data_IF_294948219814
#
_entry.id   IF_294948219814
#
_cell.length_a   1.000
_cell.length_b   1.000
_cell.length_c   1.000
_cell.angle_alpha   90.00
_cell.angle_beta   90.00
_cell.angle_gamma   90.00
#
_symmetry.space_group_name_H-M   'P 1'
#
loop_
_entity.id
_entity.type
_entity.pdbx_description
1 polymer ?
#
# COMPACT_ATOMS: atom_id res chain seq x y z
N UNK A 1 -9.11 26.23 48.31
CA UNK A 1 -10.18 26.04 47.05
C UNK A 1 -9.78 24.98 45.52
N UNK A 2 -9.20 24.38 45.45
CA UNK A 2 -8.30 24.03 44.32
C UNK A 2 -9.15 23.12 43.10
N UNK A 3 -9.95 23.64 42.58
CA UNK A 3 -10.52 22.79 41.06
C UNK A 3 -9.71 21.79 40.55
N UNK A 4 -9.99 20.62 40.64
CA UNK A 4 -9.87 19.34 39.71
C UNK A 4 -10.34 19.58 38.61
N UNK A 5 -9.32 19.31 37.37
CA UNK A 5 -9.61 19.07 36.48
C UNK A 5 -10.16 18.02 36.31
N UNK A 6 -11.18 18.44 34.76
CA UNK A 6 -12.48 17.45 34.10
C UNK A 6 -11.31 16.16 33.58
N UNK A 7 -12.06 14.87 34.02
CA UNK A 7 -11.13 13.57 32.83
C UNK A 7 -11.42 14.22 31.50
N UNK A 8 -9.99 13.75 30.85
CA UNK A 8 -10.53 13.47 29.04
C UNK A 8 -10.84 12.29 28.54
N UNK A 9 -11.71 12.81 27.87
CA UNK A 9 -12.54 11.60 26.77
C UNK A 9 -11.69 10.68 26.84
N UNK A 10 -12.31 9.33 27.52
CA UNK A 10 -12.33 8.20 27.22
C UNK A 10 -11.87 7.96 25.92
N UNK A 11 -10.76 7.81 24.73
CA UNK A 11 -10.48 6.71 23.97
C UNK A 11 -11.54 6.04 23.31
N UNK A 12 -12.35 5.92 22.73
CA UNK A 12 -13.06 4.88 22.69
C UNK A 12 -12.46 3.65 22.13
N UNK A 13 -12.72 2.46 22.85
CA UNK A 13 -11.89 1.20 22.47
C UNK A 13 -12.00 0.66 21.24
N UNK A 14 -10.79 0.35 20.87
CA UNK A 14 -10.79 0.08 19.67
C UNK A 14 -11.31 -1.20 19.29
N UNK A 15 -12.43 -1.93 18.82
CA UNK A 15 -13.11 -3.34 18.52
C UNK A 15 -12.15 -3.84 17.36
N UNK A 16 -11.34 -4.96 17.47
CA UNK A 16 -10.06 -4.79 16.21
C UNK A 16 -11.52 -5.38 15.17
N UNK A 17 -11.24 -5.04 14.09
CA UNK A 17 -11.86 -5.32 13.05
C UNK A 17 -12.40 -6.98 13.05
N UNK A 18 -13.32 -7.50 12.38
CA UNK A 18 -13.75 -8.74 12.29
C UNK A 18 -12.96 -9.73 11.07
N UNK A 19 -12.26 -9.11 10.40
CA UNK A 19 -11.10 -9.84 9.52
C UNK A 19 -9.63 -8.76 9.66
N UNK A 20 -8.49 -9.56 9.72
CA UNK A 20 -7.62 -8.90 9.72
C UNK A 20 -6.86 -8.11 8.22
N UNK A 21 -6.41 -6.99 8.69
CA UNK A 21 -6.01 -6.35 7.26
C UNK A 21 -5.59 -6.66 6.26
N UNK A 22 -6.09 -6.65 4.88
CA UNK A 22 -5.43 -7.48 3.46
C UNK A 22 -4.63 -6.20 3.11
N UNK A 23 -3.40 -6.97 2.96
CA UNK A 23 -1.72 -6.12 2.66
C UNK A 23 -2.25 -5.67 0.79
N UNK A 24 -1.81 -4.85 0.33
CA UNK A 24 -1.87 -4.35 -0.88
C UNK A 24 -0.33 -3.78 -1.28
N UNK A 25 0.21 -4.58 -2.43
CA UNK A 25 1.34 -4.54 -3.29
C UNK A 25 1.46 -4.36 -4.22
N UNK A 26 1.39 -2.88 -5.20
CA UNK A 26 1.50 -2.73 -6.23
C UNK A 26 2.60 -2.49 -7.34
N UNK A 27 3.14 -2.88 -8.37
CA UNK A 27 4.33 -3.26 -8.94
C UNK A 27 4.26 -3.02 -10.14
N UNK A 28 4.86 -2.39 -11.25
CA UNK A 28 5.66 -2.86 -12.32
C UNK A 28 6.42 -4.53 -12.21
N UNK A 29 6.73 -5.06 -11.20
CA UNK A 29 7.79 -6.27 -11.11
C UNK A 29 8.39 -6.70 -12.45
N UNK A 30 9.46 -6.02 -13.09
CA UNK A 30 10.09 -6.44 -13.82
C UNK A 30 11.28 -6.31 -13.64
N UNK A 31 11.68 -7.39 -13.55
CA UNK A 31 11.67 -8.70 -12.81
C UNK A 31 10.77 -8.32 -11.49
N UNK A 32 10.23 -9.28 -10.47
CA UNK A 32 9.53 -9.20 -9.41
C UNK A 32 11.25 -10.01 -9.01
N UNK A 33 11.24 -9.47 -7.76
CA UNK A 33 13.14 -10.27 -6.99
C UNK A 33 12.75 -9.95 -5.52
N UNK A 34 13.76 -10.46 -4.58
CA UNK A 34 13.59 -10.59 -3.33
C UNK A 34 13.31 -9.53 -2.71
N UNK A 35 14.06 -7.96 -2.86
CA UNK A 35 13.50 -6.95 -2.57
C UNK A 35 12.08 -6.45 -2.26
N UNK A 36 11.26 -7.26 -3.06
CA UNK A 36 9.63 -7.26 -3.40
C UNK A 36 8.59 -8.02 -2.24
N UNK A 37 9.15 -9.24 -2.55
CA UNK A 37 9.27 -9.95 -1.45
C UNK A 37 9.18 -10.02 -0.49
N UNK A 38 10.70 -9.69 0.50
CA UNK A 38 10.74 -9.24 1.33
C UNK A 38 10.27 -7.66 2.53
N UNK A 39 9.83 -7.40 1.19
CA UNK A 39 9.53 -5.93 2.05
C UNK A 39 7.45 -6.63 2.29
N UNK A 40 6.91 -7.16 1.40
CA UNK A 40 5.61 -8.04 1.59
C UNK A 40 5.36 -8.55 2.79
N UNK A 41 6.68 -9.20 2.93
CA UNK A 41 6.72 -10.69 4.32
C UNK A 41 7.26 -9.42 5.27
N UNK A 42 7.75 -8.25 5.63
CA UNK A 42 8.25 -7.56 6.78
C UNK A 42 6.75 -6.97 6.94
N UNK A 43 6.30 -6.22 5.90
CA UNK A 43 4.70 -5.57 6.23
C UNK A 43 3.97 -6.47 6.95
N UNK A 44 3.96 -7.97 6.09
CA UNK A 44 2.90 -9.03 6.62
C UNK A 44 2.82 -8.91 8.39
N UNK A 45 4.11 -8.82 8.90
CA UNK A 45 4.54 -9.57 10.16
C UNK A 45 4.60 -8.09 10.85
N UNK A 46 4.94 -7.35 10.54
CA UNK A 46 5.00 -5.92 11.34
C UNK A 46 3.66 -5.46 11.66
N UNK A 47 2.54 -5.38 10.78
CA UNK A 47 1.39 -4.29 10.86
C UNK A 47 -0.06 -5.84 10.96
N UNK A 48 0.71 -7.22 11.24
CA UNK A 48 -0.80 -7.91 11.66
C UNK A 48 -1.55 -8.53 10.14
N UNK A 49 -0.99 -8.23 9.25
CA UNK A 49 -1.50 -8.44 7.72
C UNK A 49 -2.43 -9.93 7.92
N UNK A 50 -3.71 -10.10 7.77
CA UNK A 50 -4.07 -11.60 6.62
C UNK A 50 -3.12 -12.26 5.91
N UNK A 51 -2.91 -11.19 4.91
CA UNK A 51 -1.97 -11.82 3.50
C UNK A 51 -1.31 -10.85 3.26
N UNK A 52 -1.04 -10.26 1.97
CA UNK A 52 -0.31 -9.90 0.72
C UNK A 52 -0.82 -9.94 -0.38
N UNK A 53 -1.68 -9.28 -1.01
CA UNK A 53 -1.96 -9.50 -2.43
C UNK A 53 -1.09 -8.43 -3.42
N UNK A 54 -0.54 -9.01 -4.14
CA UNK A 54 0.44 -8.80 -5.08
C UNK A 54 -0.30 -8.20 -6.58
N UNK A 55 -0.32 -6.78 -6.79
CA UNK A 55 -0.83 -6.58 -7.89
C UNK A 55 0.03 -6.16 -9.09
N UNK A 56 0.27 -6.96 -10.39
CA UNK A 56 1.60 -6.71 -11.29
C UNK A 56 0.73 -5.48 -12.04
N UNK A 57 1.23 -4.80 -12.44
CA UNK A 57 0.78 -3.41 -13.11
C UNK A 57 0.52 -4.17 -14.78
N UNK A 58 -0.79 -4.04 -15.49
CA UNK A 58 -0.75 -4.17 -16.95
C UNK A 58 -0.58 -2.94 -17.38
N UNK A 59 -0.65 -1.54 -17.32
CA UNK A 59 0.37 -0.52 -18.65
C UNK A 59 0.47 0.66 -17.12
N UNK A 60 1.52 0.23 -16.94
CA UNK A 60 2.18 1.48 -15.88
C UNK A 60 2.45 2.66 -16.58
N UNK A 61 1.62 4.14 -15.59
CA UNK A 61 1.65 4.79 -16.60
C UNK A 61 2.40 6.15 -15.99
N UNK A 62 3.61 5.83 -15.06
CA UNK A 62 4.50 6.61 -14.39
C UNK A 62 5.75 5.88 -14.78
N UNK A 63 5.97 4.92 -15.02
CA UNK A 63 7.55 4.63 -16.18
C UNK A 63 7.38 4.50 -17.42
N UNK A 64 8.54 3.98 -17.97
CA UNK A 64 8.75 3.83 -19.31
C UNK A 64 8.67 2.35 -19.50
N UNK A 65 8.59 1.84 -20.64
CA UNK A 65 7.82 0.87 -20.99
C UNK A 65 8.43 -0.51 -20.29
N UNK A 66 8.24 -1.08 -19.87
CA UNK A 66 8.78 -2.33 -18.95
C UNK A 66 9.33 -3.24 -20.47
N UNK A 67 10.47 -3.69 -19.79
CA UNK A 67 11.36 -5.10 -20.64
C UNK A 67 10.15 -6.21 -20.54
N UNK A 68 9.56 -6.69 -19.98
CA UNK A 68 8.88 -7.67 -20.20
C UNK A 68 7.29 -7.33 -20.17
N UNK A 69 6.71 -8.04 -20.87
CA UNK A 69 5.16 -8.50 -21.22
C UNK A 69 3.93 -8.33 -19.82
N UNK A 70 3.43 -7.93 -19.85
CA UNK A 70 2.00 -8.21 -18.38
C UNK A 70 2.02 -9.15 -18.35
N UNK A 71 2.20 -10.29 -19.21
CA UNK A 71 1.67 -11.55 -18.67
C UNK A 71 2.77 -12.68 -18.54
N UNK A 72 4.11 -12.42 -18.72
CA UNK A 72 5.50 -12.23 -18.36
C UNK A 72 5.73 -12.02 -16.93
N UNK A 73 5.74 -10.72 -16.47
CA UNK A 73 5.18 -9.69 -15.23
C UNK A 73 4.39 -10.88 -14.08
N UNK A 74 3.32 -11.24 -14.69
CA UNK A 74 2.00 -11.56 -14.05
C UNK A 74 2.64 -13.18 -13.66
N UNK A 75 3.00 -13.86 -14.86
CA UNK A 75 3.76 -15.34 -14.52
C UNK A 75 4.84 -15.43 -13.82
N UNK A 76 6.04 -14.50 -13.89
CA UNK A 76 7.26 -14.56 -12.27
C UNK A 76 6.83 -13.88 -11.07
N UNK A 77 5.58 -13.21 -11.35
CA UNK A 77 4.48 -13.07 -9.97
C UNK A 77 4.27 -14.26 -9.23
N UNK A 78 3.48 -14.64 -10.03
CA UNK A 78 2.96 -16.17 -9.92
C UNK A 78 3.62 -17.25 -8.76
N UNK A 79 5.11 -17.03 -10.14
CA UNK A 79 6.12 -18.35 -9.44
C UNK A 79 6.83 -17.76 -8.19
N UNK A 80 7.15 -16.55 -7.87
CA UNK A 80 7.52 -15.83 -6.76
C UNK A 80 6.91 -16.29 -5.69
N UNK A 81 5.30 -16.01 -5.41
CA UNK A 81 4.92 -16.11 -4.49
C UNK A 81 4.38 -17.22 -4.10
N UNK A 82 4.21 -18.38 -4.89
CA UNK A 82 3.92 -19.43 -5.10
C UNK A 82 4.42 -20.69 -3.80
N UNK A 83 5.12 -20.25 -3.32
CA UNK A 83 5.62 -21.11 -1.85
C UNK A 83 5.25 -20.39 -0.61
N UNK A 84 4.46 -19.00 -0.83
CA UNK A 84 4.67 -18.42 0.49
C UNK A 84 2.53 -18.36 0.99
N UNK A 85 1.95 -19.19 1.46
CA UNK A 85 0.33 -19.05 1.92
C UNK A 85 -0.42 -17.84 2.30
N UNK A 86 0.96 -16.78 2.92
CA UNK A 86 0.83 -15.34 3.11
C UNK A 86 0.37 -14.51 2.05
N UNK A 87 1.11 -14.80 0.88
CA UNK A 87 0.88 -14.19 -0.54
C UNK A 87 -0.12 -14.61 -1.47
N UNK A 88 -0.85 -13.62 -2.20
CA UNK A 88 -1.71 -13.87 -3.28
C UNK A 88 -1.20 -13.01 -4.39
N UNK A 89 -1.71 -13.57 -5.72
CA UNK A 89 -1.60 -12.43 -6.98
C UNK A 89 -3.09 -12.45 -7.24
N UNK A 90 -3.37 -11.31 -7.82
CA UNK A 90 -4.14 -10.54 -8.59
C UNK A 90 -3.75 -10.01 -9.36
N UNK A 91 -4.06 -10.79 -11.24
CA UNK A 91 -4.22 -10.11 -12.14
C UNK A 91 -5.08 -9.24 -12.87
N UNK A 92 -5.94 -8.36 -12.14
CA UNK A 92 -7.38 -7.93 -12.51
C UNK A 92 -6.40 -7.09 -13.51
N UNK A 93 -5.41 -5.75 -12.89
CA UNK A 93 -4.65 -4.60 -13.75
C UNK A 93 -4.41 -5.11 -14.85
N UNK A 94 -3.50 -6.41 -14.96
CA UNK A 94 -3.24 -7.15 -16.64
C UNK A 94 -4.24 -7.56 -16.90
N UNK A 95 -5.28 -7.76 -16.62
CA UNK A 95 -6.62 -8.09 -17.70
C UNK A 95 -7.58 -7.18 -18.17
N UNK A 96 -7.61 -6.22 -17.78
CA UNK A 96 -7.77 -5.01 -17.87
C UNK A 96 -7.48 -3.92 -18.97
N UNK A 97 -6.14 -4.16 -19.81
CA UNK A 97 -5.94 -3.82 -20.94
C UNK A 97 -5.92 -2.30 -20.55
N UNK A 98 -5.83 -1.30 -19.56
CA UNK A 98 -5.80 -0.14 -19.60
C UNK A 98 -4.74 0.45 -18.66
N UNK A 99 -4.34 1.81 -18.68
CA UNK A 99 -3.25 2.13 -17.46
C UNK A 99 -3.65 1.38 -16.24
N UNK A 100 -2.51 1.32 -15.73
CA UNK A 100 -2.64 1.01 -14.71
C UNK A 100 -2.69 1.66 -13.44
N UNK A 101 -4.04 2.49 -12.79
CA UNK A 101 -3.57 3.52 -11.53
C UNK A 101 -4.40 2.64 -9.72
N UNK A 102 -3.71 3.37 -9.45
CA UNK A 102 -3.75 2.26 -7.98
C UNK A 102 -5.57 2.88 -7.46
N UNK A 103 -5.83 4.01 -7.79
CA UNK A 103 -7.09 3.91 -7.26
C UNK A 103 -8.57 3.20 -7.74
N UNK A 104 -8.46 3.35 -9.21
CA UNK A 104 -9.33 2.22 -9.55
C UNK A 104 -8.98 0.68 -9.05
N UNK A 105 -7.77 0.34 -9.19
CA UNK A 105 -7.90 -0.93 -8.47
C UNK A 105 -8.08 -1.09 -6.60
N UNK A 106 -7.94 0.02 -6.43
CA UNK A 106 -8.66 0.22 -4.52
C UNK A 106 -9.96 0.15 -4.84
N UNK A 107 -10.80 0.85 -5.81
CA UNK A 107 -11.96 0.85 -5.63
C UNK A 107 -12.72 -0.63 -5.79
N UNK A 108 -11.94 -1.45 -7.27
CA UNK A 108 -12.36 -2.60 -7.27
C UNK A 108 -12.00 -3.90 -6.24
N UNK A 109 -11.42 -3.47 -6.11
CA UNK A 109 -10.84 -4.77 -4.51
C UNK A 109 -11.95 -4.53 -3.35
N UNK A 110 -12.24 -3.16 -3.05
CA UNK A 110 -13.29 -2.59 -2.21
C UNK A 110 -14.78 -3.19 -2.59
N UNK A 111 -14.81 -3.29 -3.28
CA UNK A 111 -16.31 -3.55 -3.71
C UNK A 111 -16.35 -5.16 -3.95
N UNK A 112 -14.93 -6.00 -4.47
CA UNK A 112 -14.90 -7.41 -4.24
C UNK A 112 -14.71 -7.86 -2.49
N UNK A 113 -14.16 -7.43 -1.53
CA UNK A 113 -13.74 -7.87 -0.15
C UNK A 113 -15.18 -7.01 0.90
N UNK A 114 -15.54 -5.84 0.38
CA UNK A 114 -16.55 -5.22 1.02
C UNK A 114 -15.81 -4.40 1.81
N UNK A 115 -16.51 -3.17 2.78
CA UNK A 115 -16.28 -2.07 3.44
C UNK A 115 -15.89 -2.16 4.79
N UNK A 116 -15.81 -3.80 5.41
CA UNK A 116 -15.32 -4.09 6.73
C UNK A 116 -14.24 -4.42 6.98
N UNK A 117 -13.13 -5.14 5.91
CA UNK A 117 -11.69 -5.59 5.97
C UNK A 117 -11.30 -4.29 6.09
N UNK A 118 -10.49 -3.91 6.63
CA UNK A 118 -9.05 -2.99 6.21
C UNK A 118 -8.19 -3.18 4.77
N UNK A 119 -7.70 -1.92 4.04
CA UNK A 119 -7.00 -2.15 3.14
C UNK A 119 -5.58 -1.34 3.64
N UNK A 120 -4.67 -2.15 3.13
CA UNK A 120 -2.96 -1.38 3.63
C UNK A 120 -2.27 -1.69 2.30
N UNK A 121 -2.31 -0.50 1.32
CA UNK A 121 -1.84 0.13 0.13
C UNK A 121 0.13 0.24 0.95
N UNK A 122 0.80 -0.74 0.49
CA UNK A 122 2.21 -0.89 1.12
C UNK A 122 3.18 -0.20 -0.46
N UNK A 123 3.71 0.86 0.49
CA UNK A 123 4.51 1.59 -0.45
C UNK A 123 6.28 2.08 -0.16
N UNK A 124 6.82 1.70 -1.12
CA UNK A 124 8.41 2.35 -0.54
C UNK A 124 8.72 4.08 -0.51
N UNK A 125 9.19 4.44 0.04
CA UNK A 125 9.35 5.80 0.58
C UNK A 125 9.87 6.49 -0.78
N UNK A 126 10.06 6.09 -1.90
CA UNK A 126 10.07 7.10 -2.87
C UNK A 126 8.83 6.82 -3.96
N UNK A 127 8.14 5.53 -3.82
CA UNK A 127 6.70 6.04 -3.96
C UNK A 127 6.22 7.21 -3.53
N UNK A 128 5.97 6.94 -1.83
CA UNK A 128 5.60 7.53 -1.64
C UNK A 128 5.74 9.34 -1.37
N UNK A 129 6.96 9.96 -1.79
CA UNK A 129 7.63 11.08 -1.87
C UNK A 129 6.72 11.48 -3.42
N UNK A 130 6.78 10.67 -4.30
CA UNK A 130 6.02 10.97 -5.74
C UNK A 130 4.39 10.83 -5.57
N UNK A 131 3.75 10.07 -4.16
CA UNK A 131 2.53 10.19 -4.46
C UNK A 131 1.46 11.45 -5.27
N UNK A 132 1.75 12.71 -4.78
CA UNK A 132 0.91 13.97 -5.26
C UNK A 132 0.63 14.19 -7.13
N UNK A 133 1.69 12.88 -7.85
CA UNK A 133 1.74 12.91 -8.77
C UNK A 133 0.59 12.00 -9.69
N UNK A 134 0.29 11.28 -8.36
CA UNK A 134 -0.60 9.62 -9.21
C UNK A 134 -2.48 10.60 -8.80
N UNK A 135 -2.75 9.60 -10.08
CA UNK A 135 -3.95 9.69 -10.39
C UNK A 135 -4.87 9.61 -9.34
N UNK A 136 -6.25 11.07 -9.07
CA UNK A 136 -6.87 11.11 -7.83
C UNK A 136 -6.07 10.29 -6.40
N UNK A 137 -4.91 10.82 -6.61
CA UNK A 137 -4.19 10.26 -5.12
C UNK A 137 -4.62 10.56 -3.62
N UNK A 138 -5.53 11.61 -3.38
CA UNK A 138 -6.31 11.71 -2.21
C UNK A 138 -6.97 10.81 -2.36
N UNK A 139 -7.78 10.13 -3.05
CA UNK A 139 -9.48 9.17 -2.66
C UNK A 139 -8.16 8.10 -2.41
N UNK A 140 -6.96 7.62 -2.19
CA UNK A 140 -6.36 6.68 -1.52
C UNK A 140 -6.78 6.36 -0.02
N UNK A 141 -6.56 8.12 0.75
CA UNK A 141 -6.80 7.61 2.57
C UNK A 141 -8.13 7.22 2.66
N UNK A 142 -9.14 7.84 1.30
CA UNK A 142 -10.48 7.07 2.28
C UNK A 142 -10.96 5.29 1.37
N UNK A 143 -9.64 4.68 0.71
CA UNK A 143 -9.98 3.62 0.25
C UNK A 143 -9.33 2.98 1.03
N UNK A 144 -8.30 3.10 1.63
CA UNK A 144 -6.71 2.30 2.43
C UNK A 144 -6.45 2.83 3.19
N UNK A 145 -5.64 2.34 4.04
CA UNK A 145 -4.35 2.92 5.19
C UNK A 145 -2.93 2.75 4.63
N UNK A 146 -2.47 3.83 4.48
CA UNK A 146 -1.13 3.51 3.73
C UNK A 146 0.20 3.17 4.69
N UNK A 147 1.24 2.13 4.27
CA UNK A 147 2.51 1.84 5.11
C UNK A 147 3.18 2.05 3.84
N UNK A 148 4.19 3.24 4.83
CA UNK A 148 5.44 3.39 4.11
C UNK A 148 6.72 2.57 4.21
N UNK A 149 7.52 2.26 3.85
CA UNK A 149 8.65 1.43 3.69
C UNK A 149 9.77 2.55 3.60
N UNK A 150 10.47 2.39 4.81
CA UNK A 150 12.12 3.30 4.73
C UNK A 150 13.39 2.35 3.74
N UNK A 151 13.83 2.80 2.78
CA UNK A 151 14.56 2.62 1.60
C UNK A 151 16.10 3.39 1.79
N UNK A 152 17.08 2.17 1.72
CA UNK A 152 18.62 3.00 1.36
C UNK A 152 18.60 4.11 0.86
N UNK A 153 18.96 4.91 1.19
CA UNK A 153 19.34 6.60 0.12
C UNK A 153 17.82 7.38 0.08
N UNK A 154 16.81 7.04 0.64
CA UNK A 154 15.33 7.79 0.98
C UNK A 154 15.59 8.26 2.15
N UNK A 155 15.04 9.77 2.52
CA UNK A 155 14.86 10.28 3.72
C UNK A 155 13.76 9.82 4.42
N UNK A 156 13.34 9.56 5.56
CA UNK A 156 14.45 9.31 6.46
C UNK A 156 15.20 8.30 7.18
N UNK A 157 16.19 8.09 7.19
CA UNK A 157 17.12 6.85 7.66
C UNK A 157 17.55 7.35 9.17
N UNK A 158 16.57 6.56 10.04
CA UNK A 158 16.37 7.06 11.80
C UNK A 158 15.87 7.93 11.89
N UNK A 159 15.35 8.54 11.49
CA UNK A 159 14.66 10.06 11.55
C UNK A 159 13.11 10.10 11.57
N UNK A 160 12.40 10.32 12.52
CA UNK A 160 10.75 10.69 12.66
C UNK A 160 10.05 11.51 11.34
N UNK A 161 9.37 10.67 10.56
CA UNK A 161 8.71 11.89 9.50
C UNK A 161 7.62 13.38 10.26
N UNK A 162 7.67 14.25 9.76
CA UNK A 162 7.52 14.96 8.79
C UNK A 162 8.59 16.12 8.28
N UNK A 163 9.91 16.16 8.23
CA UNK A 163 10.95 17.11 8.10
C UNK A 163 11.01 17.31 6.52
N UNK A 164 10.78 16.33 5.38
CA UNK A 164 10.67 16.18 3.95
C UNK A 164 9.72 15.75 3.44
N UNK A 165 8.42 16.40 4.02
CA UNK A 165 7.28 15.94 3.39
C UNK A 165 6.79 17.31 1.89
N UNK A 166 6.53 16.84 0.72
CA UNK A 166 6.18 18.11 0.08
C UNK A 166 4.97 18.98 1.17
N UNK A 167 4.36 19.93 0.46
CA UNK A 167 3.20 21.01 1.19
C UNK A 167 1.88 20.22 1.31
N UNK A 168 1.86 19.69 0.13
CA UNK A 168 0.50 18.33 -0.58
C UNK A 168 0.41 16.97 0.82
N UNK A 169 1.43 16.57 0.87
CA UNK A 169 1.59 15.27 1.50
C UNK A 169 1.29 15.49 3.07
N UNK A 170 2.13 16.85 3.39
CA UNK A 170 2.27 17.48 5.31
C UNK A 170 0.61 17.60 4.99
N UNK A 171 -0.09 18.59 4.30
CA UNK A 171 -1.42 18.73 4.46
C UNK A 171 -2.69 18.07 4.76
N UNK A 172 -2.08 16.60 3.75
CA UNK A 172 -2.89 15.61 3.60
C UNK A 172 -2.76 14.35 5.00
N UNK A 173 -1.51 14.17 5.46
CA UNK A 173 -1.47 13.68 6.64
C UNK A 173 -1.24 14.14 8.04
N UNK A 174 -1.57 15.39 7.96
CA UNK A 174 -1.96 15.87 9.22
C UNK A 174 -3.18 15.46 10.00
N UNK A 175 -3.07 14.74 11.26
CA UNK A 175 -3.71 14.15 11.82
C UNK A 175 -3.98 13.01 11.69
N UNK A 176 -3.41 12.11 10.86
CA UNK A 176 -3.63 10.77 10.15
C UNK A 176 -2.52 9.84 10.45
#
# INVERSE_FOLDING_TARGET
>A
MATEPAPSPARAAFEPPARAPLGVLGGTFDPIHTGHLRLAEEAREALGLDGVRFIPAGQPPHRGEPGSTAEDRLAMARLATAGNPGFSVDDGEVRAQQKSYTVPTLERLRAEIGPQQPLVLILGADAFAGLPTWHRWTDLFALAHIAVANRPGYAPHGRRWPATLSPALDAACAGR
#
